data_IF_477377712391
#
_entry.id   IF_477377712391
#
_cell.length_a   1.000
_cell.length_b   1.000
_cell.length_c   1.000
_cell.angle_alpha   90.00
_cell.angle_beta   90.00
_cell.angle_gamma   90.00
#
_symmetry.space_group_name_H-M   'P 1'
#
loop_
_entity.id
_entity.type
_entity.pdbx_description
1 polymer ?
#
# COMPACT_ATOMS: atom_id res chain seq x y z
N UNK A 1 24.03 -9.62 -1.26
CA UNK A 1 23.51 -8.78 0.44
C UNK A 1 22.06 -9.27 -0.21
N UNK A 2 21.44 -10.01 0.59
CA UNK A 2 19.44 -10.28 0.46
C UNK A 2 19.12 -9.03 0.44
N UNK A 3 18.13 -8.65 -0.23
CA UNK A 3 17.21 -7.37 0.15
C UNK A 3 15.94 -7.72 0.07
N UNK A 4 14.94 -7.45 1.00
CA UNK A 4 13.50 -8.06 0.85
C UNK A 4 12.57 -6.84 0.54
N UNK A 5 12.11 -6.61 -0.27
CA UNK A 5 11.00 -5.72 -0.25
C UNK A 5 9.90 -6.02 0.16
N UNK A 6 9.33 -5.36 0.65
CA UNK A 6 8.27 -5.74 1.99
C UNK A 6 7.14 -4.36 1.59
N UNK A 7 5.84 -5.11 1.53
CA UNK A 7 4.56 -4.00 1.14
C UNK A 7 4.00 -4.04 2.49
N UNK A 8 3.89 -2.93 2.87
CA UNK A 8 3.11 -2.52 3.79
C UNK A 8 1.48 -3.44 3.94
N UNK A 9 1.20 -3.72 5.04
CA UNK A 9 -0.06 -4.70 5.78
C UNK A 9 -1.53 -3.28 5.49
N UNK A 10 -2.20 -4.15 5.67
CA UNK A 10 -3.44 -3.30 5.08
C UNK A 10 -3.87 -2.09 6.35
N UNK A 11 -4.27 -0.72 6.00
CA UNK A 11 -4.25 0.43 6.08
C UNK A 11 -5.89 0.90 6.56
N UNK A 12 -6.19 1.66 7.44
CA UNK A 12 -7.66 2.50 7.41
C UNK A 12 -7.33 3.24 6.44
N UNK A 13 -8.00 3.52 5.61
CA UNK A 13 -8.20 4.61 4.47
C UNK A 13 -9.10 5.73 4.96
N UNK A 14 -8.44 6.92 5.25
CA UNK A 14 -9.23 8.08 5.81
C UNK A 14 -9.68 8.77 4.21
N UNK A 15 -10.88 8.40 3.52
CA UNK A 15 -11.59 8.50 2.61
C UNK A 15 -12.31 10.30 2.28
N UNK A 16 -12.29 10.73 3.98
CA UNK A 16 -13.06 11.91 4.55
C UNK A 16 -12.11 12.61 3.80
N UNK A 17 -10.46 12.59 3.59
CA UNK A 17 -9.44 13.59 3.61
C UNK A 17 -9.00 14.35 4.58
N UNK A 18 -9.34 13.71 6.10
CA UNK A 18 -9.58 14.75 6.64
C UNK A 18 -8.03 14.56 7.69
N UNK A 19 -7.41 12.88 7.85
CA UNK A 19 -6.40 12.86 7.88
C UNK A 19 -5.15 12.46 7.01
N UNK A 20 -4.14 13.01 6.63
CA UNK A 20 -3.39 12.56 5.26
C UNK A 20 -3.09 11.42 5.22
N UNK A 21 -2.64 10.84 3.96
CA UNK A 21 -2.31 9.82 3.91
C UNK A 21 -1.18 9.20 4.47
N UNK A 22 -0.37 9.88 4.95
CA UNK A 22 1.19 9.44 5.81
C UNK A 22 0.66 9.14 7.55
N UNK A 23 -1.04 9.45 7.46
CA UNK A 23 -0.81 9.69 9.30
C UNK A 23 -1.99 8.05 9.05
N UNK A 24 -2.07 7.31 7.90
CA UNK A 24 -3.19 6.28 7.99
C UNK A 24 -2.59 4.97 8.76
N UNK A 25 -2.81 4.31 10.01
CA UNK A 25 -2.65 3.37 10.55
C UNK A 25 -2.89 2.17 10.09
N UNK A 26 -2.31 1.03 10.60
CA UNK A 26 -2.90 -0.74 10.10
C UNK A 26 -4.14 -0.64 10.66
N UNK A 27 -5.15 -1.35 10.08
CA UNK A 27 -5.74 -2.46 10.47
C UNK A 27 -5.77 -3.14 11.50
N UNK A 28 -6.25 -3.37 12.43
CA UNK A 28 -6.08 -4.67 13.40
C UNK A 28 -5.52 -6.05 12.74
N UNK A 29 -6.02 -6.33 11.67
CA UNK A 29 -5.57 -8.15 11.27
C UNK A 29 -4.35 -7.53 10.26
N UNK A 30 -4.36 -6.13 9.84
CA UNK A 30 -3.11 -5.98 9.11
C UNK A 30 -1.99 -6.11 10.37
N UNK A 31 -2.17 -5.67 11.28
CA UNK A 31 -1.10 -5.61 12.49
C UNK A 31 -0.66 -7.34 12.73
N UNK A 32 -1.69 -7.91 12.75
CA UNK A 32 -1.37 -9.13 13.03
C UNK A 32 -0.76 -9.83 12.00
N UNK A 33 -1.04 -10.11 10.70
CA UNK A 33 -0.72 -10.26 9.70
C UNK A 33 1.15 -9.52 9.23
N UNK A 34 1.09 -8.33 9.67
CA UNK A 34 3.20 -8.07 10.13
C UNK A 34 3.67 -9.07 10.74
N UNK A 35 3.18 -9.14 12.18
CA UNK A 35 3.74 -10.02 13.12
C UNK A 35 4.19 -11.20 12.30
N UNK A 36 2.90 -11.93 11.67
CA UNK A 36 2.96 -13.53 11.27
C UNK A 36 4.24 -13.50 9.86
N UNK A 37 4.35 -12.48 8.53
CA UNK A 37 5.22 -12.29 8.23
C UNK A 37 6.40 -12.38 8.42
N UNK A 38 6.52 -11.13 9.57
CA UNK A 38 8.21 -10.93 10.12
C UNK A 38 8.10 -12.72 10.81
N UNK A 39 7.83 -13.33 11.25
CA UNK A 39 7.82 -14.73 12.11
C UNK A 39 8.42 -15.72 10.33
N UNK A 40 7.62 -15.60 9.54
CA UNK A 40 7.67 -16.61 8.02
C UNK A 40 8.79 -16.20 7.51
N UNK A 41 9.07 -14.53 7.46
CA UNK A 41 10.53 -14.24 7.04
C UNK A 41 11.67 -14.99 7.70
N UNK A 42 11.62 -14.51 8.89
CA UNK A 42 12.48 -15.32 9.65
C UNK A 42 12.80 -16.45 9.90
N UNK A 43 12.26 -17.44 8.80
CA UNK A 43 12.56 -18.78 9.07
C UNK A 43 12.67 -19.06 7.62
N UNK A 44 13.66 -17.90 7.13
CA UNK A 44 14.17 -18.20 5.97
C UNK A 44 15.62 -18.22 5.84
N UNK A 45 16.67 -18.75 5.27
CA UNK A 45 17.87 -19.16 5.07
C UNK A 45 18.81 -17.90 5.48
N UNK A 46 18.39 -16.77 5.40
CA UNK A 46 19.07 -15.53 5.68
C UNK A 46 17.78 -14.25 6.03
N UNK A 47 17.65 -14.19 7.06
CA UNK A 47 16.58 -13.59 7.55
C UNK A 47 16.77 -11.77 7.19
N UNK A 48 16.30 -11.01 7.30
CA UNK A 48 17.00 -9.31 7.54
C UNK A 48 17.50 -9.21 8.86
N UNK A 49 18.11 -8.93 8.86
CA UNK A 49 19.24 -8.25 10.14
C UNK A 49 19.07 -6.93 10.84
N UNK A 50 18.29 -6.24 9.70
CA UNK A 50 18.06 -4.68 10.19
C UNK A 50 16.24 -4.23 8.99
N UNK A 51 14.90 -4.35 9.72
CA UNK A 51 14.28 -3.37 8.70
C UNK A 51 14.33 -1.57 8.60
N UNK A 52 14.22 -1.20 7.56
CA UNK A 52 14.54 -0.05 6.81
C UNK A 52 12.72 0.55 6.33
N UNK A 53 11.75 1.20 7.01
CA UNK A 53 10.63 1.21 6.75
C UNK A 53 10.78 2.77 6.06
N UNK A 54 9.69 3.10 5.13
CA UNK A 54 9.35 4.99 4.85
C UNK A 54 8.87 5.17 6.12
N UNK A 55 8.82 6.70 6.05
CA UNK A 55 7.68 7.31 7.39
C UNK A 55 6.61 7.51 7.46
N UNK A 56 5.78 7.09 6.39
CA UNK A 56 4.32 6.83 6.54
C UNK A 56 3.77 5.72 7.75
N UNK A 57 3.26 5.96 8.27
CA UNK A 57 2.75 5.45 9.52
C UNK A 57 2.37 3.95 9.32
N UNK A 58 1.65 3.51 8.18
CA UNK A 58 1.42 2.12 8.36
C UNK A 58 2.32 1.29 7.52
N UNK A 59 3.38 1.91 6.98
CA UNK A 59 4.78 1.33 6.70
C UNK A 59 5.07 0.86 8.02
N UNK A 60 5.73 2.38 8.61
CA UNK A 60 6.37 2.14 9.97
C UNK A 60 5.99 1.15 10.86
N UNK A 61 4.92 0.86 11.11
CA UNK A 61 3.54 -0.14 12.32
C UNK A 61 4.10 -1.25 11.18
N UNK A 62 3.56 -1.73 10.01
CA UNK A 62 3.91 -2.87 9.49
C UNK A 62 5.54 -3.14 10.18
N UNK A 63 6.51 -2.78 9.50
CA UNK A 63 7.68 -3.04 10.19
C UNK A 63 8.18 -2.74 11.42
N UNK A 64 7.54 -2.48 12.34
CA UNK A 64 7.44 -2.51 13.88
C UNK A 64 7.03 -3.78 14.03
N UNK A 65 5.87 -4.44 13.90
CA UNK A 65 5.05 -5.44 13.96
C UNK A 65 6.45 -6.67 13.75
N UNK A 66 6.80 -6.75 12.27
CA UNK A 66 7.79 -7.61 11.74
C UNK A 66 9.29 -7.88 12.18
N UNK A 67 10.02 -6.13 13.02
CA UNK A 67 10.83 -6.50 13.53
C UNK A 67 11.01 -6.51 14.98
N UNK A 68 9.66 -6.89 15.63
CA UNK A 68 9.54 -7.46 16.68
C UNK A 68 9.66 -8.63 16.93
N UNK A 69 8.99 -9.44 15.64
CA UNK A 69 8.94 -10.80 15.53
C UNK A 69 10.25 -11.60 15.25
N UNK A 70 10.93 -10.60 14.29
CA UNK A 70 12.31 -10.93 13.85
C UNK A 70 13.40 -10.67 14.61
N UNK A 71 13.15 -10.29 16.25
CA UNK A 71 14.09 -9.52 16.92
C UNK A 71 15.20 -8.59 15.88
N UNK A 72 15.20 -7.88 15.53
CA UNK A 72 15.82 -7.03 14.82
C UNK A 72 15.79 -5.69 14.98
N UNK A 73 16.59 -4.52 14.41
CA UNK A 73 16.16 -3.21 14.63
C UNK A 73 14.98 -2.66 14.08
N UNK A 74 14.72 -1.91 13.76
CA UNK A 74 13.93 -0.66 12.73
C UNK A 74 13.99 0.56 12.42
N UNK A 75 14.80 1.14 11.04
CA UNK A 75 15.07 2.47 11.19
C UNK A 75 13.92 3.15 10.24
N UNK A 76 14.20 4.49 10.00
CA UNK A 76 13.37 5.12 9.04
C UNK A 76 13.98 5.34 8.12
N UNK A 77 13.71 5.65 6.56
CA UNK A 77 14.28 6.43 5.49
C UNK A 77 13.12 6.98 4.49
N UNK A 78 13.27 8.44 4.44
CA UNK A 78 11.92 9.04 3.44
C UNK A 78 12.00 9.01 1.97
N UNK A 79 13.53 8.29 1.80
CA UNK A 79 13.47 8.04 0.28
C UNK A 79 12.66 6.85 0.14
N UNK A 80 12.52 6.49 0.79
CA UNK A 80 11.30 4.98 0.83
C UNK A 80 9.67 5.14 0.63
N UNK A 81 9.30 6.39 1.09
CA UNK A 81 7.87 7.17 1.04
C UNK A 81 7.36 6.79 -0.32
N UNK A 82 5.64 6.46 -0.29
CA UNK A 82 4.88 6.59 -1.69
C UNK A 82 5.08 7.55 -2.71
N UNK A 83 4.62 7.04 -4.32
CA UNK A 83 4.97 8.01 -5.11
C UNK A 83 3.94 9.54 -5.44
N UNK A 84 2.94 9.53 -4.65
CA UNK A 84 2.35 9.93 -4.41
C UNK A 84 0.98 10.19 -3.28
N UNK A 85 0.53 11.24 -2.55
CA UNK A 85 -0.61 10.96 -1.27
C UNK A 85 -1.69 11.52 -2.13
N UNK A 86 -1.21 12.13 -3.41
CA UNK A 86 -2.66 12.75 -4.06
C UNK A 86 -3.75 11.69 -4.60
N UNK A 87 -2.60 10.93 -5.60
CA UNK A 87 -3.27 9.90 -6.29
C UNK A 87 -4.45 9.08 -4.97
N UNK A 88 -3.95 8.98 -4.12
CA UNK A 88 -4.80 8.39 -2.86
C UNK A 88 -6.23 9.24 -2.43
N UNK A 89 -6.32 10.73 -2.97
CA UNK A 89 -7.54 11.43 -2.78
C UNK A 89 -8.49 11.22 -3.80
N UNK A 90 -8.05 10.69 -4.62
CA UNK A 90 -8.82 9.29 -5.43
C UNK A 90 -9.19 8.25 -5.77
N UNK A 91 -9.16 7.83 -4.44
CA UNK A 91 -9.43 6.39 -4.21
C UNK A 91 -10.93 6.06 -4.48
N UNK A 92 -11.21 4.88 -5.47
CA UNK A 92 -12.56 4.80 -6.17
C UNK A 92 -12.28 4.49 -7.40
N UNK A 93 -13.49 4.33 -8.38
CA UNK A 93 -13.69 3.51 -9.27
C UNK A 93 -12.80 4.18 -10.74
N UNK A 94 -11.89 5.41 -10.86
CA UNK A 94 -11.29 5.42 -11.27
C UNK A 94 -9.68 5.22 -11.43
N UNK A 95 -9.30 4.81 -9.56
CA UNK A 95 -8.09 4.84 -9.49
C UNK A 95 -7.19 3.73 -9.96
N UNK A 96 -7.92 2.85 -10.88
CA UNK A 96 -7.02 1.83 -12.09
C UNK A 96 -6.48 2.78 -12.84
N UNK A 97 -7.52 3.91 -13.30
CA UNK A 97 -7.28 4.47 -14.65
C UNK A 97 -6.29 5.56 -14.53
N UNK A 98 -6.05 6.19 -12.82
CA UNK A 98 -4.92 6.92 -12.64
C UNK A 98 -3.79 6.11 -12.63
N UNK A 99 -3.90 4.75 -11.88
CA UNK A 99 -2.27 3.81 -12.07
C UNK A 99 -2.19 3.54 -13.32
N UNK A 100 -2.73 3.03 -13.76
CA UNK A 100 -2.95 2.76 -15.37
C UNK A 100 -1.57 3.94 -16.44
N UNK A 101 -2.72 5.06 -16.21
CA UNK A 101 -1.64 6.28 -16.80
C UNK A 101 -0.21 6.71 -16.44
N UNK A 102 -0.56 6.65 -15.35
CA UNK A 102 0.89 6.53 -14.69
C UNK A 102 1.84 5.88 -15.26
N UNK A 103 1.64 4.51 -15.12
CA UNK A 103 2.67 3.80 -15.52
C UNK A 103 2.92 3.83 -16.88
N UNK A 104 2.07 3.79 -17.62
CA UNK A 104 2.42 4.64 -19.17
C UNK A 104 3.10 5.94 -19.63
N UNK A 105 3.09 6.66 -18.04
CA UNK A 105 3.56 7.65 -18.44
C UNK A 105 4.20 8.09 -17.32
N UNK A 106 5.21 7.71 -16.72
CA UNK A 106 6.15 7.88 -16.09
C UNK A 106 6.83 9.34 -15.30
N UNK A 107 7.04 10.13 -16.41
CA UNK A 107 7.40 11.28 -16.31
C UNK A 107 6.14 12.28 -15.85
N UNK A 108 4.86 12.01 -16.19
CA UNK A 108 3.75 12.91 -15.84
C UNK A 108 3.77 13.35 -14.68
N UNK A 109 3.73 14.32 -13.69
CA UNK A 109 3.51 14.80 -12.72
C UNK A 109 1.75 15.30 -12.67
N UNK A 110 0.91 14.05 -12.06
CA UNK A 110 -0.73 14.53 -11.68
C UNK A 110 -0.48 15.63 -10.00
N UNK A 111 -1.27 16.11 -10.46
CA UNK A 111 -1.34 17.23 -9.03
C UNK A 111 -0.56 18.51 -8.46
N UNK A 112 0.59 18.19 -9.31
CA UNK A 112 1.69 19.01 -8.74
C UNK A 112 2.46 18.34 -7.76
N UNK A 113 2.30 16.64 -7.96
CA UNK A 113 3.04 15.81 -7.00
C UNK A 113 4.37 15.40 -7.90
N UNK A 114 5.22 14.72 -7.26
CA UNK A 114 6.54 13.92 -7.78
C UNK A 114 5.75 12.91 -9.17
N UNK A 115 6.56 12.86 -10.26
CA UNK A 115 6.18 11.69 -11.08
C UNK A 115 6.74 10.27 -10.79
N UNK A 116 6.56 9.39 -11.56
CA UNK A 116 6.98 8.21 -11.30
C UNK A 116 8.64 7.69 -11.44
N UNK A 117 8.84 8.60 -12.31
CA UNK A 117 10.31 8.44 -12.85
C UNK A 117 11.42 9.18 -11.39
N UNK A 118 10.98 9.85 -11.23
CA UNK A 118 11.10 10.75 -10.07
C UNK A 118 11.14 9.95 -8.74
N UNK A 119 10.15 9.56 -8.04
CA UNK A 119 9.98 8.37 -7.10
C UNK A 119 10.56 7.10 -7.55
N UNK A 120 11.40 6.55 -8.55
CA UNK A 120 11.82 5.58 -8.97
C UNK A 120 12.99 6.12 -8.32
N UNK A 121 13.85 7.09 -8.94
CA UNK A 121 15.10 7.22 -8.87
C UNK A 121 15.58 7.72 -7.80
N UNK A 122 15.10 8.51 -6.97
CA UNK A 122 14.71 8.46 -5.40
C UNK A 122 14.89 6.95 -4.52
N UNK A 123 14.21 6.39 -4.89
CA UNK A 123 14.29 4.75 -4.25
C UNK A 123 15.10 3.76 -4.49
N UNK A 124 15.23 3.65 -5.76
CA UNK A 124 16.48 2.59 -6.29
C UNK A 124 17.97 3.40 -6.25
N UNK A 125 17.97 4.36 -6.25
CA UNK A 125 19.61 5.27 -5.78
C UNK A 125 19.55 5.40 -3.74
N UNK A 126 18.48 5.64 -3.14
CA UNK A 126 18.19 5.27 -2.13
C UNK A 126 18.59 3.89 -1.60
N UNK A 127 18.30 2.73 -2.31
CA UNK A 127 17.56 1.70 -2.12
C UNK A 127 19.63 1.16 -2.29
N UNK A 128 20.21 1.55 -3.36
CA UNK A 128 21.52 1.19 -3.61
C UNK A 128 22.41 1.89 -2.93
N UNK A 129 22.81 3.01 -2.62
CA UNK A 129 23.38 3.80 -1.49
C UNK A 129 23.15 2.76 0.18
N UNK A 130 21.77 2.56 0.39
CA UNK A 130 21.68 2.17 1.09
C UNK A 130 22.18 0.98 1.82
N UNK A 131 22.32 -0.07 1.20
CA UNK A 131 22.32 -1.32 0.98
C UNK A 131 24.30 -1.65 0.65
N UNK A 132 24.87 -0.34 -0.03
CA UNK A 132 26.38 -0.51 0.12
C UNK A 132 26.56 -0.33 1.51
N UNK A 133 26.16 1.16 2.19
CA UNK A 133 26.58 1.24 3.50
C UNK A 133 26.42 0.03 4.54
N UNK A 134 25.32 -0.53 4.51
CA UNK A 134 25.17 -1.80 5.50
C UNK A 134 25.76 -3.05 5.02
N UNK A 135 25.84 -2.89 3.64
CA UNK A 135 27.29 -4.21 3.24
C UNK A 135 28.78 -4.14 4.15
N UNK A 136 29.26 -2.66 4.12
CA UNK A 136 29.99 -2.37 4.71
C UNK A 136 30.17 -2.03 6.32
N UNK A 137 28.92 -2.19 6.49
CA UNK A 137 28.89 -2.09 8.17
C UNK A 137 28.71 -4.14 8.79
N UNK A 138 28.51 -5.10 7.39
CA UNK A 138 28.40 -6.44 7.71
C UNK A 138 27.69 -6.95 7.24
N UNK A 139 26.31 -6.34 7.35
CA UNK A 139 25.23 -7.12 7.17
C UNK A 139 25.32 -7.68 6.18
N UNK A 140 24.80 -8.62 6.01
CA UNK A 140 24.56 -9.66 4.75
C UNK A 140 22.40 -9.59 3.90
N UNK A 141 22.03 -9.25 5.17
CA UNK A 141 20.29 -8.89 4.39
C UNK A 141 19.69 -7.73 5.11
N UNK A 142 18.91 -7.54 4.39
CA UNK A 142 18.14 -5.91 4.76
C UNK A 142 16.61 -6.34 4.34
N UNK A 143 15.68 -5.28 5.43
CA UNK A 143 14.29 -5.57 4.91
C UNK A 143 13.92 -3.90 4.59
N UNK A 144 13.40 -4.00 3.47
CA UNK A 144 12.75 -2.53 3.37
C UNK A 144 11.29 -2.31 3.37
N UNK A 145 10.45 -1.93 3.99
CA UNK A 145 9.17 -1.79 3.97
C UNK A 145 8.27 -0.33 4.06
N UNK A 146 7.69 -0.51 2.57
CA UNK A 146 7.17 0.68 2.10
C UNK A 146 6.12 0.06 0.86
N UNK A 147 5.68 0.68 0.23
CA UNK A 147 4.28 1.01 -0.73
C UNK A 147 4.24 0.40 -1.86
N UNK A 148 2.94 -0.20 -2.67
CA UNK A 148 3.12 -1.16 -4.13
C UNK A 148 3.84 -0.35 -5.26
N UNK A 149 3.11 1.37 -5.06
CA UNK A 149 3.54 2.21 -6.68
C UNK A 149 4.80 2.27 -6.63
N UNK A 150 6.24 2.56 -5.79
CA UNK A 150 7.47 2.48 -5.44
C UNK A 150 7.94 1.16 -5.22
N UNK A 151 7.33 -0.20 -4.83
CA UNK A 151 8.59 -1.13 -4.78
C UNK A 151 7.69 -2.10 -6.28
N UNK A 152 7.08 -1.66 -6.83
CA UNK A 152 6.42 -1.93 -8.57
C UNK A 152 7.73 -1.20 -9.55
N UNK A 153 7.76 0.23 -9.76
CA UNK A 153 8.45 0.72 -9.83
C UNK A 153 10.09 0.17 -9.80
N UNK A 154 10.28 -0.15 -8.54
CA UNK A 154 12.12 -0.70 -7.91
C UNK A 154 11.99 -2.11 -8.50
N UNK A 155 10.85 -2.66 -8.67
CA UNK A 155 10.92 -4.30 -8.61
C UNK A 155 11.29 -4.30 -10.18
N UNK A 156 10.71 -3.52 -11.17
CA UNK A 156 10.60 -3.61 -12.86
C UNK A 156 12.10 -3.15 -12.91
N UNK A 157 12.30 -2.09 -12.36
CA UNK A 157 13.96 -1.50 -12.68
C UNK A 157 15.13 -2.87 -12.20
N UNK A 158 15.03 -4.02 -11.24
CA UNK A 158 15.73 -4.21 -10.72
C UNK A 158 15.41 -6.00 -11.53
N UNK A 159 14.51 -6.70 -11.75
CA UNK A 159 14.34 -7.78 -12.11
C UNK A 159 13.20 -7.23 -13.46
N UNK A 160 12.61 -6.77 -14.57
CA UNK A 160 12.03 -6.49 -15.47
C UNK A 160 10.64 -7.05 -14.76
N UNK A 161 9.52 -7.25 -16.05
CA UNK A 161 8.02 -7.01 -15.90
C UNK A 161 7.41 -5.80 -16.09
N UNK A 162 5.96 -6.10 -16.86
CA UNK A 162 5.22 -5.06 -16.33
C UNK A 162 4.58 -4.41 -15.38
N UNK A 163 4.44 -3.56 -14.90
CA UNK A 163 4.25 -2.75 -14.00
C UNK A 163 3.13 -2.44 -13.49
N UNK A 164 2.14 -3.14 -14.01
CA UNK A 164 0.27 -3.21 -13.70
C UNK A 164 0.26 -4.84 -13.26
N UNK A 165 1.34 -5.69 -13.88
CA UNK A 165 1.01 -6.97 -13.71
C UNK A 165 1.65 -7.10 -12.14
N UNK A 166 2.60 -6.46 -11.80
CA UNK A 166 3.76 -6.51 -10.45
C UNK A 166 2.74 -6.08 -9.70
N UNK A 167 2.40 -4.88 -9.40
CA UNK A 167 1.40 -3.92 -8.58
C UNK A 167 0.03 -4.96 -8.11
N UNK A 168 -0.30 -5.54 -9.33
CA UNK A 168 -1.52 -6.80 -8.59
C UNK A 168 -1.15 -7.84 -8.57
N UNK A 169 -0.37 -8.32 -8.55
CA UNK A 169 0.53 -9.78 -7.91
C UNK A 169 0.79 -9.38 -6.43
N UNK A 170 0.70 -8.09 -6.24
CA UNK A 170 1.26 -7.62 -4.37
C UNK A 170 -0.13 -8.13 -3.93
N UNK A 171 0.09 -8.69 -2.58
CA UNK A 171 -0.91 -8.57 -1.49
C UNK A 171 -0.81 -7.88 0.06
N UNK A 172 -1.95 -8.00 0.87
CA UNK A 172 -1.11 -7.09 2.17
C UNK A 172 -1.37 -8.11 3.47
N UNK A 173 -0.02 -8.20 3.66
CA UNK A 173 1.75 -7.38 3.62
C UNK A 173 2.11 -8.61 2.55
N UNK A 174 3.38 -8.38 1.75
CA UNK A 174 3.62 -9.12 0.78
C UNK A 174 5.62 -9.12 0.89
N UNK A 175 6.03 -9.70 0.40
CA UNK A 175 7.70 -9.64 0.24
C UNK A 175 7.98 -10.39 -1.09
N UNK A 176 8.85 -9.60 -1.53
CA UNK A 176 10.25 -10.56 -2.61
C UNK A 176 11.54 -10.15 -2.38
N UNK A 177 12.14 -11.10 -2.58
CA UNK A 177 13.22 -10.85 -2.68
C UNK A 177 14.20 -10.76 -3.62
N UNK A 178 15.68 -9.74 -3.30
CA UNK A 178 16.18 -9.51 -4.55
C UNK A 178 17.70 -9.94 -4.17
N UNK A 179 18.67 -9.82 -5.07
CA UNK A 179 20.25 -10.32 -4.22
C UNK A 179 20.61 -8.90 -4.99
N UNK A 180 21.61 -8.50 -3.94
CA UNK A 180 22.25 -7.57 -4.65
C UNK A 180 23.93 -7.50 -4.16
N UNK A 181 24.84 -7.53 -5.65
CA UNK A 181 25.90 -8.15 -6.26
C UNK A 181 26.79 -6.82 -5.92
N UNK A 182 28.33 -7.41 -6.12
CA UNK A 182 29.67 -7.03 -5.69
C UNK A 182 29.74 -5.96 -6.76
N UNK A 183 29.19 -5.93 -8.16
CA UNK A 183 29.20 -5.42 -9.17
C UNK A 183 28.41 -3.70 -8.80
N UNK A 184 27.67 -3.93 -7.91
CA UNK A 184 26.28 -2.84 -7.39
C UNK A 184 25.09 -3.24 -8.60
N UNK A 185 24.97 -4.20 -8.80
CA UNK A 185 23.51 -4.58 -9.85
C UNK A 185 22.47 -5.34 -8.70
N UNK A 186 21.42 -5.11 -8.69
CA UNK A 186 20.50 -6.54 -8.33
C UNK A 186 20.25 -7.34 -9.53
N UNK A 187 20.27 -8.64 -8.86
CA UNK A 187 19.74 -9.80 -9.78
C UNK A 187 19.31 -10.73 -9.22
N UNK A 188 18.12 -10.95 -10.19
CA UNK A 188 17.32 -12.07 -9.80
C UNK A 188 16.17 -11.84 -8.98
N UNK A 189 14.80 -12.41 -8.77
CA UNK A 189 14.08 -12.78 -7.92
C UNK A 189 14.09 -13.98 -7.58
N UNK A 190 15.08 -13.78 -6.16
CA UNK A 190 15.08 -15.11 -5.33
C UNK A 190 13.31 -15.87 -5.12
N UNK A 191 12.78 -15.01 -4.58
CA UNK A 191 11.01 -14.71 -4.52
C UNK A 191 10.50 -13.84 -4.95
N UNK A 192 9.13 -13.53 -5.88
CA UNK A 192 8.52 -12.89 -6.70
C UNK A 192 7.61 -12.51 -5.18
N UNK A 193 6.51 -11.36 -5.61
CA UNK A 193 5.73 -11.02 -4.73
C UNK A 193 4.30 -11.75 -5.37
N UNK A 194 3.50 -11.98 -4.06
CA UNK A 194 2.20 -13.03 -4.85
C UNK A 194 2.12 -14.33 -4.33
N UNK A 195 3.41 -14.46 -3.70
CA UNK A 195 3.32 -16.00 -2.86
C UNK A 195 2.39 -16.07 -1.55
N UNK A 196 1.76 -17.06 -1.38
CA UNK A 196 0.56 -17.28 -0.62
C UNK A 196 1.42 -17.76 0.84
N UNK A 197 2.34 -16.91 1.54
CA UNK A 197 3.35 -17.11 2.92
C UNK A 197 2.19 -17.01 3.74
N UNK A 198 1.16 -16.32 3.56
CA UNK A 198 0.52 -15.86 5.09
C UNK A 198 -1.15 -16.90 4.74
N UNK A 199 -1.19 -17.37 6.19
CA UNK A 199 -2.49 -17.75 6.33
C UNK A 199 -3.39 -16.71 6.98
N UNK A 200 -4.40 -16.06 5.90
CA UNK A 200 -5.38 -15.04 7.08
C UNK A 200 -6.02 -15.63 7.94
N UNK A 201 -5.78 -14.73 9.09
CA UNK A 201 -6.43 -14.80 10.57
C UNK A 201 -7.80 -15.19 10.71
N UNK A 202 -8.02 -16.82 11.48
CA UNK A 202 -9.37 -17.14 11.13
C UNK A 202 -10.27 -16.35 11.97
N UNK A 203 -11.26 -15.54 11.08
CA UNK A 203 -12.43 -14.28 12.23
C UNK A 203 -12.87 -15.74 12.50
N UNK A 204 -13.78 -15.66 13.91
CA UNK A 204 -14.57 -16.62 14.49
C UNK A 204 -15.84 -16.30 13.35
N UNK A 205 -16.60 -17.21 12.96
CA UNK A 205 -17.75 -17.43 12.25
C UNK A 205 -18.96 -16.28 13.04
N UNK A 206 -18.89 -16.89 14.48
CA UNK A 206 -19.57 -15.70 15.17
C UNK A 206 -19.61 -14.09 14.81
N UNK A 207 -18.56 -13.70 14.84
CA UNK A 207 -17.86 -12.19 13.97
C UNK A 207 -18.40 -11.87 12.64
N UNK A 208 -17.85 -12.77 11.95
CA UNK A 208 -18.37 -12.86 10.62
C UNK A 208 -20.32 -12.76 10.18
N UNK A 209 -20.56 -13.37 11.03
CA UNK A 209 -22.58 -13.41 10.86
C UNK A 209 -22.74 -11.76 11.51
N UNK A 210 -22.10 -12.03 12.76
CA UNK A 210 -22.08 -10.02 13.36
C UNK A 210 -22.31 -8.69 12.28
N UNK A 211 -21.04 -9.29 11.51
CA UNK A 211 -20.53 -7.95 10.46
C UNK A 211 -21.65 -8.00 9.30
N UNK A 212 -22.04 -9.42 9.23
CA UNK A 212 -22.95 -9.51 7.67
C UNK A 212 -24.43 -8.88 8.21
N UNK A 213 -24.78 -9.22 9.43
CA UNK A 213 -25.98 -8.61 10.17
C UNK A 213 -25.84 -6.67 9.73
N UNK A 214 -25.12 -6.47 10.13
CA UNK A 214 -25.15 -5.10 10.28
C UNK A 214 -24.64 -4.28 9.27
N UNK A 215 -24.04 -5.03 8.03
CA UNK A 215 -23.83 -4.68 6.90
C UNK A 215 -25.43 -4.79 5.61
N UNK A 216 -25.79 -5.71 6.16
CA UNK A 216 -27.49 -5.70 5.00
C UNK A 216 -28.36 -4.87 6.25
N UNK A 217 -28.03 -4.26 7.56
CA UNK A 217 -28.60 -3.45 8.03
C UNK A 217 -28.11 -2.24 7.45
N UNK A 218 -26.98 -1.49 7.04
CA UNK A 218 -26.09 -0.81 6.91
C UNK A 218 -27.52 -0.65 4.92
N UNK A 219 -27.34 -1.71 4.67
CA UNK A 219 -27.77 -1.50 3.06
C UNK A 219 -29.39 -1.23 3.16
N UNK A 220 -30.25 -1.40 3.77
CA UNK A 220 -31.11 -1.63 4.07
C UNK A 220 -31.41 0.21 4.48
N UNK A 221 -30.70 0.47 5.56
CA UNK A 221 -30.80 1.96 5.83
C UNK A 221 -30.72 2.81 4.76
N UNK A 222 -29.36 3.03 4.01
CA UNK A 222 -29.51 3.36 2.36
C UNK A 222 -30.71 3.30 1.49
N UNK A 223 -31.43 2.04 1.58
CA UNK A 223 -32.45 2.59 0.39
C UNK A 223 -33.49 3.03 1.21
N UNK A 224 -33.37 3.23 2.29
CA UNK A 224 -34.49 4.19 3.56
C UNK A 224 -33.93 5.67 3.23
N UNK A 225 -32.96 6.02 2.89
CA UNK A 225 -32.42 7.16 2.89
C UNK A 225 -31.75 8.13 4.36
N UNK A 226 -31.69 6.91 5.72
CA UNK A 226 -31.38 7.15 6.65
C UNK A 226 -29.95 7.44 7.27
N UNK A 227 -29.52 8.68 6.81
CA UNK A 227 -27.81 9.04 6.64
C UNK A 227 -27.81 8.50 8.86
N UNK A 228 -28.12 8.93 9.19
CA UNK A 228 -27.75 8.98 10.66
C UNK A 228 -27.69 7.46 11.48
N UNK A 229 -28.85 6.29 10.28
CA UNK A 229 -28.32 5.21 11.13
C UNK A 229 -27.52 4.10 10.10
N UNK A 230 -27.30 4.77 9.04
CA UNK A 230 -25.95 4.38 8.42
C UNK A 230 -24.59 4.76 9.26
N UNK A 231 -24.73 6.08 10.16
CA UNK A 231 -23.63 6.51 10.66
C UNK A 231 -23.33 5.92 12.19
N UNK A 232 -24.69 5.25 12.61
CA UNK A 232 -24.22 4.42 13.91
C UNK A 232 -24.14 3.08 13.48
N UNK A 233 -23.97 2.72 12.38
CA UNK A 233 -23.73 1.05 11.82
C UNK A 233 -22.15 0.82 11.55
N UNK A 234 -22.11 1.64 10.96
CA UNK A 234 -20.13 2.21 11.10
C UNK A 234 -19.54 2.23 12.03
N UNK A 235 -19.70 3.04 12.97
CA UNK A 235 -19.12 3.01 14.29
C UNK A 235 -19.28 1.82 14.84
N UNK A 236 -20.77 0.89 14.94
CA UNK A 236 -20.57 -0.65 15.29
C UNK A 236 -19.38 -1.23 14.74
N UNK A 237 -19.21 -1.52 13.45
CA UNK A 237 -18.22 -2.26 12.81
C UNK A 237 -16.50 -1.47 12.89
N UNK A 238 -16.45 0.04 14.07
CA UNK A 238 -15.06 0.18 14.19
C UNK A 238 -14.87 1.12 12.90
N UNK A 239 -16.04 1.35 12.00
CA UNK A 239 -15.63 1.84 10.94
C UNK A 239 -16.32 3.32 10.62
N UNK A 240 -15.20 4.58 10.00
CA UNK A 240 -15.84 5.66 10.05
C UNK A 240 -17.01 5.38 8.94
N UNK A 241 -18.37 5.73 9.42
CA UNK A 241 -18.97 6.03 7.78
C UNK A 241 -18.85 6.96 6.93
N UNK A 242 -17.67 7.50 6.90
CA UNK A 242 -17.15 8.51 6.18
C UNK A 242 -15.62 8.28 5.94
N UNK A 243 -16.24 6.97 5.24
CA UNK A 243 -14.58 6.19 4.86
C UNK A 243 -15.59 5.19 3.40
N UNK A 244 -15.99 6.01 2.40
CA UNK A 244 -16.42 5.03 1.25
C UNK A 244 -15.50 3.48 0.83
N UNK A 245 -14.20 3.81 1.22
CA UNK A 245 -12.94 2.51 0.73
C UNK A 245 -13.88 1.36 1.07
N UNK A 246 -14.39 1.56 3.16
CA UNK A 246 -15.43 0.21 3.33
C UNK A 246 -16.84 -0.11 2.75
N UNK A 247 -17.00 0.79 2.13
CA UNK A 247 -18.09 0.77 1.03
C UNK A 247 -17.86 0.06 -0.03
N UNK A 248 -16.92 0.02 -0.39
CA UNK A 248 -16.63 -0.43 -1.86
C UNK A 248 -16.39 -2.23 -1.70
N UNK A 249 -15.48 -2.31 -0.24
CA UNK A 249 -15.10 -3.69 0.06
C UNK A 249 -16.27 -4.55 0.49
N UNK A 250 -17.18 -3.98 1.26
CA UNK A 250 -18.22 -4.30 1.56
C UNK A 250 -19.38 -4.80 0.10
N UNK A 251 -19.87 -3.67 -0.44
CA UNK A 251 -20.32 -4.18 -1.25
C UNK A 251 -19.74 -5.11 -2.35
N UNK A 252 -18.49 -5.30 -2.44
CA UNK A 252 -18.02 -6.20 -3.45
C UNK A 252 -18.14 -7.75 -3.06
N UNK A 253 -17.80 -7.57 -1.60
CA UNK A 253 -17.96 -9.02 -0.77
C UNK A 253 -19.30 -9.54 -1.00
N UNK A 254 -20.61 -8.00 -0.68
CA UNK A 254 -21.83 -8.75 -0.29
C UNK A 254 -23.10 -8.14 -1.59
N UNK A 255 -22.60 -7.90 -2.38
CA UNK A 255 -23.21 -7.42 -3.80
C UNK A 255 -24.38 -6.32 -3.65
N UNK A 256 -24.53 -5.42 -3.01
CA UNK A 256 -25.04 -4.39 -3.26
C UNK A 256 -24.44 -3.51 -4.50
N UNK A 257 -25.70 -2.72 -4.97
CA UNK A 257 -25.95 -1.78 -6.30
C UNK A 257 -25.15 -0.84 -5.75
N UNK A 258 -24.01 0.01 -6.37
CA UNK A 258 -23.47 1.26 -6.09
C UNK A 258 -23.41 2.35 -7.35
N UNK A 259 -24.16 2.46 -8.20
CA UNK A 259 -24.66 3.07 -9.24
C UNK A 259 -24.64 4.93 -9.11
N UNK A 260 -25.60 5.25 -8.43
CA UNK A 260 -25.69 6.66 -8.09
C UNK A 260 -24.78 7.12 -7.27
N UNK A 261 -24.15 6.98 -6.52
CA UNK A 261 -23.29 7.58 -5.77
C UNK A 261 -21.53 7.58 -6.83
N UNK A 262 -21.69 6.52 -7.17
CA UNK A 262 -19.97 6.35 -8.23
C UNK A 262 -20.53 7.59 -9.28
N UNK A 263 -21.85 7.69 -10.08
CA UNK A 263 -21.36 8.57 -10.91
C UNK A 263 -21.78 9.96 -10.15
N UNK A 264 -22.08 10.66 -9.04
CA UNK A 264 -21.95 11.64 -8.43
C UNK A 264 -20.19 11.81 -8.59
N UNK A 265 -19.83 10.76 -8.09
CA UNK A 265 -18.18 11.25 -7.72
C UNK A 265 -18.02 11.52 -8.92
N UNK A 266 -17.80 10.63 -10.21
CA UNK A 266 -17.47 10.51 -11.45
C UNK A 266 -17.23 12.56 -12.42
N UNK A 267 -18.47 12.95 -11.69
CA UNK A 267 -18.76 14.45 -12.25
C UNK A 267 -17.39 15.71 -11.16
N UNK A 268 -16.73 14.92 -10.51
CA UNK A 268 -17.10 16.08 -9.78
C UNK A 268 -15.38 15.78 -9.96
N UNK A 269 -14.49 15.04 -10.73
CA UNK A 269 -12.74 14.67 -10.39
C UNK A 269 -12.62 15.24 -12.33
N UNK A 270 -11.56 16.06 -12.24
CA UNK A 270 -11.21 16.81 -13.48
C UNK A 270 -10.61 15.33 -14.40
N UNK A 271 -10.52 15.78 -15.76
CA UNK A 271 -9.99 14.70 -16.79
C UNK A 271 -8.33 14.35 -16.50
N UNK A 272 -8.06 13.23 -16.84
CA UNK A 272 -6.65 13.09 -16.79
C UNK A 272 -5.67 14.36 -17.63
N UNK A 273 -6.22 14.51 -18.24
CA UNK A 273 -5.38 15.91 -19.32
C UNK A 273 -5.08 17.06 -18.36
N UNK A 274 -6.92 17.55 -18.17
CA UNK A 274 -6.95 18.71 -16.70
C UNK A 274 -5.75 18.33 -15.77
N UNK A 275 -5.50 17.30 -15.30
CA UNK A 275 -5.06 16.91 -14.17
C UNK A 275 -3.32 17.05 -14.50
N UNK A 276 -3.38 16.91 -15.81
CA UNK A 276 -1.60 16.75 -16.28
C UNK A 276 -1.45 18.08 -16.53
N UNK A 277 -2.06 18.42 -17.17
CA UNK A 277 -1.69 20.13 -17.16
C UNK A 277 -1.78 21.34 -15.66
N UNK A 278 -2.30 20.58 -14.93
CA UNK A 278 -2.56 21.58 -13.79
C UNK A 278 -1.10 20.90 -12.75
N UNK A 279 -0.65 19.78 -13.47
CA UNK A 279 1.05 19.56 -12.92
C UNK A 279 2.28 20.23 -13.48
N UNK A 280 2.04 20.62 -14.95
CA UNK A 280 2.62 21.34 -14.96
C UNK A 280 2.84 22.44 -14.99
N UNK A 281 1.44 23.05 -14.53
CA UNK A 281 1.28 24.88 -14.05
C UNK A 281 2.28 24.90 -13.04
N UNK A 282 2.38 24.47 -12.63
CA UNK A 282 2.57 23.87 -10.80
C UNK A 282 4.47 24.03 -10.93
N UNK A 283 4.98 22.84 -11.97
CA UNK A 283 6.29 22.39 -11.50
C UNK A 283 7.26 23.44 -12.96
N UNK A 284 6.74 24.62 -13.44
CA UNK A 284 7.55 25.83 -14.15
C UNK A 284 7.47 27.24 -13.16
N UNK A 285 6.77 26.95 -11.91
CA UNK A 285 7.05 27.95 -11.05
C UNK A 285 7.94 27.81 -10.08
#
# INVERSE_FOLDING_TARGET
>A
MKVYLIRHASAFVDMTGQKPVKQWHLKPEGAALSGQLGEVVGGLERPPQLLISSSQLKAFETGAHMARALGVPLALNDAFGEVSAGVSKFLGPRYAEIMKYLFEHQDASLFGEANFADAKARFTEGLAALVREQQLAGLESLGIVSHSGVLSLAYQSFAGGELEEIEKSMKFPDVAALEFKENGSFEGLIEPFGQHLLVPPVIPEEEKEAHKVIIDEIDQALREQKADRVAELYKQLGVSPKDPGVFNELSGAFGASTTEWNEYRERQIPSLEELSEQGREVTQK
#
